data_IF_476404611426
#
_entry.id   IF_476404611426
#
_cell.length_a   1.000
_cell.length_b   1.000
_cell.length_c   1.000
_cell.angle_alpha   90.00
_cell.angle_beta   90.00
_cell.angle_gamma   90.00
#
_symmetry.space_group_name_H-M   'P 1'
#
loop_
_entity.id
_entity.type
_entity.pdbx_description
1 polymer ?
#
# COMPACT_ATOMS: atom_id res chain seq x y z
N UNK A 1 11.76 29.66 4.48
CA UNK A 1 10.99 31.28 4.52
C UNK A 1 10.02 31.20 4.30
N UNK A 2 9.38 31.73 5.75
CA UNK A 2 7.61 31.91 5.95
C UNK A 2 7.46 33.02 5.33
N UNK A 3 6.21 33.63 5.16
CA UNK A 3 5.67 34.71 4.34
C UNK A 3 4.26 34.67 5.33
N UNK A 4 4.30 35.46 6.21
CA UNK A 4 3.00 35.86 6.58
C UNK A 4 2.03 36.04 6.09
N UNK A 5 0.24 35.96 6.17
CA UNK A 5 -0.46 35.49 5.17
C UNK A 5 -0.36 37.89 5.03
N UNK A 6 -0.62 38.07 6.31
CA UNK A 6 -0.39 39.98 6.04
C UNK A 6 0.24 40.77 4.60
N UNK A 7 1.40 40.10 3.91
CA UNK A 7 1.85 40.59 3.02
C UNK A 7 1.21 40.24 1.64
N UNK A 8 -0.20 39.49 1.76
CA UNK A 8 -0.96 39.48 0.96
C UNK A 8 -2.04 40.45 0.49
N UNK A 9 -2.57 40.52 -0.54
CA UNK A 9 -3.85 41.65 -0.63
C UNK A 9 -4.58 40.34 -1.90
N UNK A 10 -5.89 40.25 -1.53
CA UNK A 10 -6.01 40.23 -0.06
C UNK A 10 -5.46 38.93 0.69
N UNK A 11 -5.57 39.11 1.81
CA UNK A 11 -4.98 38.64 2.42
C UNK A 11 -5.73 36.83 2.86
N UNK A 12 -5.05 35.77 2.85
CA UNK A 12 -5.82 34.62 2.94
C UNK A 12 -5.53 33.85 4.90
N UNK A 13 -5.87 32.86 4.59
CA UNK A 13 -6.47 32.28 6.14
C UNK A 13 -5.47 32.07 6.13
N UNK A 14 -3.87 31.39 6.27
CA UNK A 14 -2.88 30.81 6.15
C UNK A 14 -2.02 31.05 5.65
N UNK A 15 -0.54 31.07 6.69
CA UNK A 15 0.72 31.80 6.18
C UNK A 15 1.01 30.43 4.91
N UNK A 16 2.22 31.25 4.19
CA UNK A 16 3.03 30.98 2.97
C UNK A 16 3.94 30.19 3.30
N UNK A 17 4.78 29.52 2.87
CA UNK A 17 5.94 29.54 2.63
C UNK A 17 7.08 29.12 1.29
N UNK A 18 8.53 29.70 1.11
CA UNK A 18 8.89 29.68 -0.01
C UNK A 18 9.55 28.41 -0.25
N UNK A 19 9.43 27.50 -0.68
CA UNK A 19 10.11 26.32 -1.13
C UNK A 19 11.18 26.27 -2.45
N UNK A 20 12.25 26.11 -2.43
CA UNK A 20 13.22 25.76 -4.09
C UNK A 20 13.45 23.84 -3.87
N UNK A 21 12.74 23.15 -5.02
CA UNK A 21 12.82 22.33 -5.62
C UNK A 21 13.51 21.78 -6.50
N UNK A 22 14.79 21.23 -6.18
CA UNK A 22 15.56 20.56 -7.43
C UNK A 22 15.28 19.38 -7.74
N UNK A 23 15.48 18.80 -8.72
CA UNK A 23 16.14 17.65 -9.80
C UNK A 23 17.09 17.27 -8.98
N UNK A 24 17.17 15.88 -8.67
CA UNK A 24 18.17 15.28 -8.21
C UNK A 24 19.18 14.93 -9.66
N UNK A 25 20.10 14.99 -10.11
CA UNK A 25 20.74 13.85 -11.29
C UNK A 25 20.53 12.21 -10.96
N UNK A 26 20.65 11.76 -10.25
CA UNK A 26 20.35 10.35 -9.93
C UNK A 26 19.06 10.23 -10.02
N UNK A 27 18.02 9.51 -10.87
CA UNK A 27 16.76 9.24 -10.45
C UNK A 27 17.28 7.44 -10.40
N UNK A 28 16.09 7.40 -9.06
CA UNK A 28 16.53 5.43 -8.60
C UNK A 28 15.68 4.71 -9.84
N UNK A 29 16.09 3.62 -9.98
CA UNK A 29 15.62 2.87 -11.35
C UNK A 29 14.34 1.87 -10.43
N UNK A 30 13.00 2.40 -10.35
CA UNK A 30 11.92 2.29 -9.86
C UNK A 30 10.98 2.88 -10.43
N UNK A 31 10.23 1.83 -10.59
CA UNK A 31 8.92 2.21 -11.18
C UNK A 31 7.74 3.13 -9.81
N UNK A 32 7.96 4.61 -11.10
CA UNK A 32 6.78 5.49 -10.62
C UNK A 32 5.59 5.21 -9.70
N UNK A 33 4.75 4.36 -10.37
CA UNK A 33 3.35 3.90 -9.69
C UNK A 33 3.30 3.21 -9.44
N UNK A 34 4.30 2.05 -9.48
CA UNK A 34 4.26 0.99 -8.35
C UNK A 34 4.84 1.61 -6.75
N UNK A 35 5.74 2.25 -7.17
CA UNK A 35 6.59 3.11 -5.82
C UNK A 35 5.29 4.32 -5.37
N UNK A 36 4.34 4.35 -5.93
CA UNK A 36 3.72 5.60 -5.31
C UNK A 36 2.40 4.53 -4.46
N UNK A 37 1.82 3.90 -5.38
CA UNK A 37 1.16 2.40 -4.90
C UNK A 37 1.47 2.04 -3.73
N UNK A 38 2.26 1.52 -3.72
CA UNK A 38 3.73 0.90 -2.22
C UNK A 38 3.45 1.52 -1.24
N UNK A 39 3.79 3.47 -1.20
CA UNK A 39 3.78 4.21 -0.08
C UNK A 39 2.61 4.23 0.13
N UNK A 40 1.58 4.63 -0.46
CA UNK A 40 0.34 5.05 -0.33
C UNK A 40 -0.20 3.67 0.89
N UNK A 41 0.15 2.69 0.35
CA UNK A 41 -0.35 0.99 1.16
C UNK A 41 0.16 1.63 2.71
N UNK A 42 1.81 1.61 2.43
CA UNK A 42 2.45 1.89 4.05
C UNK A 42 1.93 2.83 4.78
N UNK A 43 1.40 4.02 4.01
CA UNK A 43 1.40 5.49 4.99
C UNK A 43 -0.34 5.78 5.23
N UNK A 44 -0.88 4.86 5.18
CA UNK A 44 -2.65 4.10 5.40
C UNK A 44 -2.61 4.87 6.50
N UNK A 45 -2.23 3.59 7.38
CA UNK A 45 -2.02 4.16 8.58
C UNK A 45 -0.66 4.38 9.31
N UNK A 46 0.05 5.66 9.22
CA UNK A 46 1.67 5.82 9.31
C UNK A 46 1.95 5.56 10.91
N UNK A 47 1.30 5.36 11.28
CA UNK A 47 1.60 5.03 12.88
C UNK A 47 1.55 3.48 13.45
N UNK A 48 0.89 2.94 12.62
CA UNK A 48 0.67 1.40 12.74
C UNK A 48 1.64 0.53 12.15
N UNK A 49 2.17 -0.74 13.00
CA UNK A 49 3.43 -1.22 11.73
C UNK A 49 3.02 -1.71 10.49
N UNK A 50 3.76 -2.04 10.14
CA UNK A 50 4.18 -2.57 8.55
C UNK A 50 3.20 -4.32 8.57
N UNK A 51 3.82 -5.01 9.63
CA UNK A 51 2.81 -6.54 9.34
C UNK A 51 1.13 -5.68 10.24
N UNK A 52 1.24 -4.83 10.82
CA UNK A 52 -0.75 -4.62 11.59
C UNK A 52 -0.93 -3.93 9.74
N UNK A 53 -0.29 -3.56 8.99
CA UNK A 53 -0.97 -2.51 7.95
C UNK A 53 -0.98 -4.14 6.79
N UNK A 54 -0.42 -4.67 6.87
CA UNK A 54 -0.42 -5.74 5.60
C UNK A 54 -1.29 -7.29 6.39
N UNK A 55 -1.50 -6.90 7.16
CA UNK A 55 -2.33 -7.92 8.11
C UNK A 55 -4.06 -7.93 7.34
N UNK A 56 -4.58 -6.96 6.99
CA UNK A 56 -5.83 -6.35 6.81
C UNK A 56 -6.15 -6.75 5.53
N UNK A 57 -7.17 -7.36 5.58
CA UNK A 57 -8.01 -8.74 4.81
C UNK A 57 -8.49 -7.92 3.22
N UNK A 58 -8.65 -6.92 3.63
CA UNK A 58 -9.16 -6.19 2.24
C UNK A 58 -7.94 -6.09 1.42
N UNK A 59 -7.03 -5.70 1.63
CA UNK A 59 -5.69 -5.61 1.62
C UNK A 59 -4.92 -6.28 0.44
N UNK A 60 -5.12 -7.53 1.45
CA UNK A 60 -4.35 -8.73 1.04
C UNK A 60 -5.13 -9.40 -0.44
N UNK A 61 -7.14 -9.67 -0.05
CA UNK A 61 -7.62 -9.53 -1.47
C UNK A 61 -7.36 -8.38 -2.41
N UNK A 62 -7.00 -7.63 -1.68
CA UNK A 62 -7.52 -6.36 -3.52
C UNK A 62 -5.64 -6.78 -4.52
N UNK A 63 -4.60 -7.01 -3.51
CA UNK A 63 -3.54 -7.23 -4.29
C UNK A 63 -3.37 -8.61 -5.06
N UNK A 64 -4.04 -9.78 -4.08
CA UNK A 64 -4.46 -11.35 -4.72
C UNK A 64 -5.26 -11.17 -5.99
N UNK A 65 -6.34 -10.04 -6.03
CA UNK A 65 -7.35 -10.01 -7.24
C UNK A 65 -6.03 -9.69 -8.37
N UNK A 66 -4.97 -8.32 -7.98
CA UNK A 66 -4.18 -8.35 -9.09
C UNK A 66 -3.52 -9.14 -9.97
N UNK A 67 -2.40 -9.90 -8.58
CA UNK A 67 -1.87 -10.55 -9.22
C UNK A 67 -2.35 -11.91 -10.09
N UNK A 68 -3.68 -12.55 -9.96
CA UNK A 68 -4.53 -13.37 -10.49
C UNK A 68 -4.52 -12.84 -12.15
N UNK A 69 -4.79 -11.58 -11.85
CA UNK A 69 -5.21 -10.70 -13.32
C UNK A 69 -3.95 -10.40 -14.21
N UNK A 70 -3.01 -10.19 -13.59
CA UNK A 70 -1.84 -10.15 -14.26
C UNK A 70 -1.26 -11.62 -15.06
N UNK A 71 -1.73 -12.53 -14.27
CA UNK A 71 -1.39 -14.14 -14.65
C UNK A 71 -2.73 -14.56 -15.98
N UNK A 72 -3.72 -13.79 -15.90
CA UNK A 72 -5.23 -14.20 -16.75
C UNK A 72 -4.17 -13.46 -18.08
N UNK A 73 -4.20 -12.40 -17.99
CA UNK A 73 -3.66 -11.62 -19.60
C UNK A 73 -2.60 -12.84 -20.60
N UNK A 74 -1.94 -14.21 -20.19
CA UNK A 74 -1.86 -15.20 -21.16
C UNK A 74 -3.04 -16.41 -21.32
N UNK A 75 -3.80 -15.69 -20.98
CA UNK A 75 -5.16 -16.15 -21.99
C UNK A 75 -6.50 -15.95 -21.65
N UNK A 76 -6.71 -14.97 -22.90
CA UNK A 76 -7.77 -14.45 -23.12
C UNK A 76 -8.93 -14.92 -23.47
N UNK A 77 -10.13 -14.06 -22.56
CA UNK A 77 -11.72 -13.85 -22.53
C UNK A 77 -12.41 -13.70 -21.84
N UNK A 78 -13.02 -12.32 -21.94
CA UNK A 78 -14.37 -12.14 -21.35
C UNK A 78 -15.20 -12.75 -20.20
N UNK A 79 -15.38 -11.24 -19.02
CA UNK A 79 -16.42 -11.15 -18.28
C UNK A 79 -16.65 -10.37 -17.07
N UNK A 80 -16.93 -9.24 -17.22
CA UNK A 80 -17.17 -7.84 -16.33
C UNK A 80 -18.05 -7.94 -15.50
N UNK A 81 -17.07 -7.83 -14.23
CA UNK A 81 -17.75 -7.44 -12.71
C UNK A 81 -17.38 -6.03 -12.76
N UNK A 82 -18.15 -5.46 -12.36
CA UNK A 82 -18.71 -3.72 -11.71
C UNK A 82 -18.14 -4.03 -10.23
N UNK A 83 -16.82 -3.28 -9.85
CA UNK A 83 -16.07 -2.88 -8.58
C UNK A 83 -16.09 -1.38 -8.63
N UNK A 84 -17.21 -1.34 -7.50
CA UNK A 84 -17.99 0.22 -6.50
C UNK A 84 -17.00 1.03 -6.18
N UNK A 85 -16.74 2.05 -7.04
CA UNK A 85 -16.16 3.56 -6.36
C UNK A 85 -15.79 3.57 -4.44
N UNK A 86 -14.82 3.41 -3.96
CA UNK A 86 -14.79 3.74 -2.75
C UNK A 86 -13.88 5.07 -2.30
N UNK A 87 -15.02 6.21 -1.50
CA UNK A 87 -14.66 7.34 -1.46
C UNK A 87 -13.92 7.22 -0.05
N UNK A 88 -12.63 7.90 -0.07
CA UNK A 88 -11.86 7.95 1.01
C UNK A 88 -12.78 9.13 2.06
N UNK A 89 -13.38 8.23 3.03
CA UNK A 89 -13.63 8.39 5.11
C UNK A 89 -13.82 7.16 5.46
N UNK A 90 -12.87 6.30 6.22
CA UNK A 90 -13.78 5.51 7.15
C UNK A 90 -12.43 5.77 8.70
N UNK A 91 -12.93 7.47 9.07
CA UNK A 91 -12.37 7.36 10.54
C UNK A 91 -13.65 6.20 11.76
N UNK A 92 -13.18 5.05 11.44
CA UNK A 92 -13.75 4.48 12.52
C UNK A 92 -12.88 3.15 13.16
N UNK A 93 -12.46 3.43 14.54
CA UNK A 93 -11.78 2.33 15.54
C UNK A 93 -12.45 1.08 15.72
N UNK A 94 -11.95 0.24 15.09
CA UNK A 94 -12.79 -1.27 15.60
C UNK A 94 -11.69 -1.87 15.01
N UNK A 95 -10.19 -2.17 16.51
CA UNK A 95 -9.39 -2.92 16.48
C UNK A 95 -10.34 -3.80 17.36
N UNK A 96 -10.86 -5.24 16.86
CA UNK A 96 -11.09 -6.49 16.70
C UNK A 96 -11.84 -6.67 15.11
N UNK A 97 -11.67 -7.98 14.57
CA UNK A 97 -11.06 -9.31 14.90
C UNK A 97 -10.56 -9.67 14.25
N UNK A 98 -9.29 -10.40 15.04
CA UNK A 98 -8.25 -11.31 14.55
C UNK A 98 -8.75 -12.51 14.01
N UNK A 99 -9.96 -12.51 13.75
CA UNK A 99 -10.65 -14.32 13.33
C UNK A 99 -10.36 -14.19 11.49
N UNK A 100 -9.39 -14.21 11.20
CA UNK A 100 -9.03 -14.93 9.49
C UNK A 100 -10.29 -15.92 9.96
N UNK A 101 -11.58 -16.57 9.27
CA UNK A 101 -12.36 -17.45 10.05
C UNK A 101 -11.78 -19.13 10.18
N UNK A 102 -11.11 -19.56 11.67
CA UNK A 102 -10.77 -20.50 12.08
C UNK A 102 -11.86 -21.58 10.94
N UNK A 103 -12.22 -22.46 9.98
CA UNK A 103 -12.77 -23.36 9.51
C UNK A 103 -13.83 -23.45 10.14
N UNK A 104 -14.55 -22.84 9.22
CA UNK A 104 -16.49 -23.43 8.83
C UNK A 104 -16.64 -22.88 8.18
N UNK A 105 -17.20 -23.55 7.62
CA UNK A 105 -18.08 -23.53 5.79
C UNK A 105 -17.29 -22.09 4.21
N UNK A 106 -17.31 -23.20 3.34
CA UNK A 106 -17.70 -23.28 1.94
C UNK A 106 -16.13 -23.45 1.51
N UNK A 107 -15.96 -24.24 0.62
CA UNK A 107 -15.04 -24.65 -0.22
C UNK A 107 -14.71 -23.70 -1.47
N UNK A 108 -14.15 -23.18 -1.17
CA UNK A 108 -13.19 -22.12 -2.59
C UNK A 108 -11.99 -22.20 -2.65
N UNK A 109 -11.12 -23.03 -3.79
CA UNK A 109 -9.72 -23.23 -3.74
C UNK A 109 -8.91 -21.74 -3.73
N UNK A 110 -9.92 -20.48 -4.24
CA UNK A 110 -9.56 -19.06 -4.23
C UNK A 110 -9.26 -18.71 -2.45
N UNK A 111 -9.71 -19.28 -1.51
CA UNK A 111 -9.69 -18.68 0.18
C UNK A 111 -8.34 -19.36 0.64
N UNK A 112 -7.99 -20.66 0.50
CA UNK A 112 -6.58 -21.23 0.43
C UNK A 112 -5.58 -20.42 -0.46
N UNK A 113 -5.67 -20.01 -1.58
CA UNK A 113 -4.57 -19.02 -2.49
C UNK A 113 -4.84 -17.76 -2.03
N UNK A 114 -6.00 -17.17 -1.15
CA UNK A 114 -5.27 -15.95 -0.73
C UNK A 114 -5.14 -16.04 0.95
N UNK A 115 -5.27 -16.91 1.78
CA UNK A 115 -4.61 -17.39 3.24
C UNK A 115 -2.33 -17.65 2.75
N UNK A 116 -2.71 -18.56 1.84
CA UNK A 116 -1.12 -18.32 1.22
C UNK A 116 -0.15 -17.08 0.94
N UNK A 117 -1.45 -16.07 -0.02
CA UNK A 117 -0.29 -15.14 -0.36
C UNK A 117 -0.57 -14.25 1.02
N UNK A 118 -1.51 -14.21 1.74
CA UNK A 118 -1.05 -13.18 3.25
C UNK A 118 0.36 -14.01 4.07
N UNK A 119 -0.19 -15.46 4.39
CA UNK A 119 1.08 -15.76 4.74
C UNK A 119 2.34 -15.37 4.26
N UNK A 120 2.76 -15.31 2.45
CA UNK A 120 3.84 -15.14 1.77
C UNK A 120 3.86 -13.31 2.18
N UNK A 121 3.19 -12.44 2.06
CA UNK A 121 3.26 -11.37 2.66
C UNK A 121 3.88 -10.86 3.90
N UNK A 122 3.35 -11.69 4.78
CA UNK A 122 4.09 -11.73 6.09
C UNK A 122 5.75 -12.02 6.13
N UNK A 123 5.56 -13.31 5.66
CA UNK A 123 7.03 -13.88 5.57
C UNK A 123 7.97 -12.90 4.64
N UNK A 124 7.70 -12.32 3.84
CA UNK A 124 8.51 -10.94 3.37
C UNK A 124 9.04 -9.75 4.26
N UNK A 125 7.58 -9.33 5.02
CA UNK A 125 8.24 -8.56 6.27
C UNK A 125 8.80 -9.17 7.42
N UNK A 126 8.90 -10.20 7.93
CA UNK A 126 9.72 -10.76 8.85
C UNK A 126 11.06 -11.36 8.23
N UNK A 127 11.12 -11.58 7.18
CA UNK A 127 12.72 -12.02 6.53
C UNK A 127 13.24 -10.61 6.38
N UNK A 128 12.84 -9.27 6.09
CA UNK A 128 12.99 -7.94 5.52
C UNK A 128 13.24 -7.22 6.97
N UNK A 129 12.91 -8.10 8.11
CA UNK A 129 12.54 -6.89 9.17
C UNK A 129 12.17 -6.10 9.61
N UNK A 130 10.77 -5.76 8.73
CA UNK A 130 10.09 -4.85 8.41
C UNK A 130 8.25 -5.05 9.68
N UNK A 131 8.21 -6.15 9.61
CA UNK A 131 6.73 -6.42 10.74
C UNK A 131 6.46 -5.22 11.77
N UNK A 132 7.55 -5.24 12.40
CA UNK A 132 7.72 -3.90 13.66
C UNK A 132 7.55 -2.76 13.17
N UNK A 133 8.14 -2.79 12.00
CA UNK A 133 8.57 -1.09 11.69
C UNK A 133 7.45 -0.11 11.33
N UNK A 134 7.37 0.68 11.84
CA UNK A 134 6.49 2.07 11.25
C UNK A 134 6.93 2.84 10.00
N UNK A 135 5.72 2.62 9.28
CA UNK A 135 6.39 4.08 8.23
C UNK A 135 6.70 5.20 8.04
N UNK A 136 6.09 5.56 9.43
CA UNK A 136 6.42 6.79 9.96
C UNK A 136 8.22 7.45 10.33
N UNK A 137 8.75 5.75 10.52
CA UNK A 137 10.35 6.28 11.16
C UNK A 137 11.34 5.22 10.19
N UNK A 138 10.54 5.14 8.79
CA UNK A 138 11.38 4.57 7.76
C UNK A 138 11.99 5.50 6.69
N UNK A 139 13.15 5.24 6.25
CA UNK A 139 14.25 6.09 4.87
C UNK A 139 13.28 6.18 3.50
N UNK A 140 13.34 7.05 3.09
CA UNK A 140 13.19 5.76 1.55
C UNK A 140 14.15 5.03 0.93
N UNK A 141 15.05 5.03 1.32
CA UNK A 141 16.39 3.79 1.09
C UNK A 141 15.34 2.49 1.56
N UNK A 142 14.93 2.53 3.10
CA UNK A 142 14.18 1.29 3.52
C UNK A 142 12.89 0.99 2.38
N UNK A 143 12.14 1.93 2.15
CA UNK A 143 10.82 1.33 0.95
C UNK A 143 11.35 1.23 -0.31
N UNK A 144 12.59 1.33 -0.37
CA UNK A 144 13.35 0.92 -1.92
C UNK A 144 13.56 -0.47 -1.66
N UNK A 145 14.32 -0.99 -0.49
CA UNK A 145 14.99 -1.95 -0.02
C UNK A 145 13.54 -2.83 0.32
N UNK A 146 12.38 -2.33 0.67
CA UNK A 146 10.90 -3.21 0.85
C UNK A 146 10.76 -3.58 -0.32
N UNK A 147 10.29 -2.62 -0.90
CA UNK A 147 9.32 -2.66 -2.65
C UNK A 147 10.29 -3.85 -3.42
N UNK A 148 11.57 -3.87 -3.28
CA UNK A 148 12.57 -4.51 -4.08
C UNK A 148 12.55 -5.79 -3.40
N UNK A 149 11.91 -6.25 -2.41
CA UNK A 149 11.97 -7.33 -1.89
C UNK A 149 10.58 -8.02 -2.33
N UNK A 150 9.86 -6.92 -2.33
CA UNK A 150 8.42 -7.78 -2.98
C UNK A 150 8.41 -7.96 -4.11
N UNK A 151 8.99 -7.39 -5.07
CA UNK A 151 9.10 -7.70 -6.57
C UNK A 151 9.58 -8.50 -6.74
N UNK A 152 10.86 -8.90 -5.81
CA UNK A 152 11.48 -10.57 -6.06
C UNK A 152 10.62 -11.41 -5.80
N UNK A 153 9.89 -11.06 -5.16
CA UNK A 153 8.80 -12.36 -4.60
C UNK A 153 7.54 -12.31 -5.30
N UNK A 154 7.40 -11.31 -6.81
CA UNK A 154 6.62 -11.15 -7.58
C UNK A 154 5.18 -10.71 -6.84
N UNK A 155 5.47 -9.84 -5.77
CA UNK A 155 4.51 -8.53 -5.03
C UNK A 155 4.38 -7.67 -5.67
N UNK A 156 3.40 -7.10 -6.58
CA UNK A 156 3.85 -5.84 -7.39
C UNK A 156 2.51 -5.42 -6.89
N UNK A 157 2.69 -3.55 -6.65
CA UNK A 157 1.73 -3.12 -6.54
C UNK A 157 1.65 -2.05 -7.75
N UNK A 158 0.09 -2.17 -8.00
CA UNK A 158 -0.70 -1.27 -9.22
C UNK A 158 -1.44 -0.48 -8.65
N UNK A 159 -2.18 0.35 -9.35
CA UNK A 159 -3.22 1.19 -9.12
C UNK A 159 -4.24 0.77 -10.13
N UNK A 160 -5.74 0.95 -9.92
CA UNK A 160 -6.44 1.06 -10.96
C UNK A 160 -6.41 2.22 -11.99
#
# INVERSE_FOLDING_TARGET
>A
MNVGKKNFVPSPKVDSSLVCIQPKLDKPDVDLDEWLCFTRTCFSKKNKTLGAIFKQKRKIIELYSKLKSSHKNIKTTEYEEHTSHCDVDDRSESDDCDIWPTTSELENQNFAEVVWFREKILKILEDGGFCEKRPSKLSNEDFLGLLQLFNKEGVFFHQE
#
